data_IF_252024686483
#
_entry.id   IF_252024686483
#
_cell.length_a   1.000
_cell.length_b   1.000
_cell.length_c   1.000
_cell.angle_alpha   90.00
_cell.angle_beta   90.00
_cell.angle_gamma   90.00
#
_symmetry.space_group_name_H-M   'P 1'
#
loop_
_entity.id
_entity.type
_entity.pdbx_description
1 polymer ?
#
# COMPACT_ATOMS: atom_id res chain seq x y z
N UNK A 1 -41.51 -32.00 3.08
CA UNK A 1 -41.51 -30.36 2.74
C UNK A 1 -39.73 -30.00 3.54
N UNK A 2 -38.79 -30.48 3.70
CA UNK A 2 -37.50 -29.86 3.51
C UNK A 2 -36.71 -29.63 2.44
N UNK A 3 -37.08 -30.54 1.53
CA UNK A 3 -36.21 -30.23 0.56
C UNK A 3 -36.58 -28.83 -0.61
N UNK A 4 -38.29 -28.80 -0.62
CA UNK A 4 -38.35 -27.29 -1.25
C UNK A 4 -37.69 -25.77 -0.28
N UNK A 5 -37.76 -25.93 0.86
CA UNK A 5 -36.94 -24.87 1.50
C UNK A 5 -35.58 -24.90 1.35
N UNK A 6 -34.88 -25.80 1.21
CA UNK A 6 -33.68 -25.92 1.22
C UNK A 6 -33.20 -25.29 -0.15
N UNK A 7 -33.86 -25.79 -1.07
CA UNK A 7 -33.86 -25.43 -2.72
C UNK A 7 -34.17 -23.50 -2.66
N UNK A 8 -34.59 -23.24 -2.00
CA UNK A 8 -35.28 -21.86 -2.07
C UNK A 8 -34.25 -20.98 -1.04
N UNK A 9 -33.76 -21.37 -0.01
CA UNK A 9 -32.71 -20.67 0.33
C UNK A 9 -30.87 -20.43 0.04
N UNK A 10 -30.45 -22.39 -1.11
CA UNK A 10 -29.57 -22.01 -2.06
C UNK A 10 -30.25 -20.96 -2.95
N UNK A 11 -31.25 -20.58 -4.05
CA UNK A 11 -31.37 -19.93 -4.42
C UNK A 11 -31.25 -18.60 -4.26
N UNK A 12 -31.86 -18.18 -3.18
CA UNK A 12 -31.48 -16.98 -2.16
C UNK A 12 -30.38 -16.73 -1.95
N UNK A 13 -29.70 -17.20 -1.67
CA UNK A 13 -27.93 -16.86 -1.50
C UNK A 13 -27.33 -16.60 -2.68
N UNK A 14 -27.47 -17.13 -3.59
CA UNK A 14 -26.77 -17.04 -5.11
C UNK A 14 -27.37 -15.44 -5.76
N UNK A 15 -28.48 -15.30 -5.34
CA UNK A 15 -28.66 -13.51 -5.75
C UNK A 15 -28.15 -12.37 -4.74
N UNK A 16 -27.51 -12.67 -3.50
CA UNK A 16 -26.73 -11.67 -2.57
C UNK A 16 -25.45 -11.62 -2.80
N UNK A 17 -24.56 -12.49 -3.99
CA UNK A 17 -23.14 -12.00 -4.49
C UNK A 17 -22.81 -11.41 -5.82
N UNK A 18 -24.12 -10.93 -6.28
CA UNK A 18 -23.90 -10.04 -7.48
C UNK A 18 -24.06 -8.59 -7.23
N UNK A 19 -24.57 -8.11 -5.85
CA UNK A 19 -24.70 -6.75 -6.10
C UNK A 19 -24.07 -5.65 -4.99
N UNK A 20 -23.03 -5.00 -5.80
CA UNK A 20 -22.27 -3.86 -4.88
C UNK A 20 -20.86 -4.01 -4.49
N UNK A 21 -19.84 -4.11 -5.73
CA UNK A 21 -18.62 -3.86 -6.20
C UNK A 21 -18.19 -2.51 -6.82
N UNK A 22 -18.85 -1.21 -6.87
CA UNK A 22 -18.51 -0.15 -7.23
C UNK A 22 -17.49 0.48 -6.49
N UNK A 23 -16.52 0.67 -5.78
CA UNK A 23 -15.74 1.57 -5.28
C UNK A 23 -15.34 2.62 -5.98
N UNK A 24 -15.99 4.17 -5.82
CA UNK A 24 -15.69 5.28 -6.60
C UNK A 24 -14.22 5.08 -6.54
N UNK A 25 -13.34 5.40 -7.48
CA UNK A 25 -12.42 6.03 -7.71
C UNK A 25 -11.63 7.16 -6.69
N UNK A 26 -10.83 6.40 -5.75
CA UNK A 26 -9.92 7.78 -4.54
C UNK A 26 -9.56 8.68 -5.40
N UNK A 27 -10.13 10.02 -5.59
CA UNK A 27 -9.66 11.39 -6.16
C UNK A 27 -8.59 11.30 -5.12
N UNK A 28 -7.49 11.90 -5.49
CA UNK A 28 -6.65 11.98 -5.36
C UNK A 28 -6.26 13.01 -5.12
N UNK A 29 -5.56 14.11 -3.99
CA UNK A 29 -5.24 15.42 -4.28
C UNK A 29 -4.86 15.67 -5.05
N UNK A 30 -4.45 17.47 -5.65
CA UNK A 30 -3.80 17.64 -6.25
C UNK A 30 -2.15 17.67 -5.67
N UNK A 31 -1.42 17.06 -6.20
CA UNK A 31 0.36 17.30 -6.03
C UNK A 31 0.67 18.20 -6.77
N UNK A 32 0.67 19.24 -6.08
CA UNK A 32 1.78 20.28 -6.29
C UNK A 32 3.22 19.97 -6.29
N UNK A 33 3.59 18.87 -7.17
CA UNK A 33 5.31 18.41 -7.78
C UNK A 33 5.64 19.81 -8.20
N UNK A 34 6.20 20.19 -7.85
CA UNK A 34 7.30 21.11 -8.48
C UNK A 34 8.06 19.75 -9.92
N UNK A 35 7.78 20.26 -10.98
CA UNK A 35 8.22 19.96 -12.22
C UNK A 35 9.20 19.02 -12.29
N UNK A 36 9.00 17.85 -12.17
CA UNK A 36 10.00 16.52 -12.42
C UNK A 36 10.56 16.23 -10.85
N UNK A 37 9.93 16.64 -9.52
CA UNK A 37 9.80 16.02 -8.57
C UNK A 37 9.12 14.93 -7.98
N UNK A 38 9.52 14.22 -7.28
CA UNK A 38 8.26 13.17 -6.11
C UNK A 38 7.76 13.99 -5.30
N UNK A 39 6.25 13.88 -5.49
CA UNK A 39 5.75 14.43 -4.17
C UNK A 39 6.31 14.86 -3.00
N UNK A 40 6.45 15.72 -2.28
CA UNK A 40 7.32 15.97 -0.47
C UNK A 40 5.53 15.39 -0.09
N UNK A 41 6.16 14.73 1.50
CA UNK A 41 5.11 14.04 2.28
C UNK A 41 6.08 14.30 3.16
N UNK A 42 4.90 14.34 4.67
CA UNK A 42 5.70 13.93 5.66
C UNK A 42 5.64 12.23 6.39
N UNK A 43 6.30 11.36 7.14
CA UNK A 43 6.45 10.29 7.49
C UNK A 43 6.63 10.39 8.74
N UNK A 44 6.60 9.43 9.84
CA UNK A 44 6.95 8.53 10.73
C UNK A 44 7.26 7.66 10.52
N UNK A 45 8.51 7.56 11.21
CA UNK A 45 9.47 5.96 10.81
C UNK A 45 9.14 5.15 12.09
N UNK A 46 8.71 4.04 11.62
CA UNK A 46 8.28 3.08 12.61
C UNK A 46 9.89 2.22 13.15
N UNK A 47 11.00 2.46 11.84
CA UNK A 47 12.13 1.72 12.61
C UNK A 47 12.98 2.54 11.81
N UNK A 48 14.62 2.51 11.79
CA UNK A 48 15.84 3.62 11.27
C UNK A 48 15.80 4.85 11.80
N UNK A 49 15.37 5.14 12.72
CA UNK A 49 15.26 6.56 13.61
C UNK A 49 17.17 6.63 13.56
N UNK A 50 17.87 5.88 13.94
CA UNK A 50 19.49 6.13 14.34
C UNK A 50 19.81 6.29 12.82
N UNK A 51 19.97 5.74 11.89
CA UNK A 51 20.30 5.94 10.39
C UNK A 51 19.75 6.86 9.98
N UNK A 52 18.48 7.41 9.86
CA UNK A 52 17.91 8.56 9.70
C UNK A 52 17.73 10.12 10.23
N UNK A 53 17.86 9.48 12.01
CA UNK A 53 18.41 10.80 12.96
C UNK A 53 17.05 11.26 13.32
N UNK A 54 15.87 11.32 13.25
CA UNK A 54 14.46 11.60 13.66
C UNK A 54 13.18 10.61 13.09
N UNK A 55 12.46 10.48 14.02
CA UNK A 55 11.35 9.83 14.14
C UNK A 55 10.50 10.51 12.95
N UNK A 56 10.40 11.63 12.87
CA UNK A 56 9.24 12.00 11.91
C UNK A 56 10.78 12.64 10.46
N UNK A 57 10.35 12.47 9.52
CA UNK A 57 10.97 12.88 8.36
C UNK A 57 9.75 13.56 7.33
N UNK A 58 10.52 14.46 6.09
CA UNK A 58 10.00 14.65 4.96
C UNK A 58 10.40 14.25 3.79
N UNK A 59 10.45 13.70 2.75
CA UNK A 59 11.04 13.00 1.94
C UNK A 59 11.91 13.81 1.30
N UNK A 60 11.58 15.11 0.87
CA UNK A 60 12.47 16.23 0.54
C UNK A 60 14.08 16.72 1.70
N UNK A 61 14.12 15.92 2.46
CA UNK A 61 15.15 15.58 3.28
C UNK A 61 15.93 14.92 3.07
N UNK A 62 15.82 13.87 1.79
CA UNK A 62 16.50 12.75 1.21
C UNK A 62 17.17 12.90 0.43
N UNK A 63 16.85 14.23 -0.51
CA UNK A 63 17.43 15.00 -1.55
C UNK A 63 19.09 15.02 -1.62
N UNK A 64 19.24 14.15 -2.86
CA UNK A 64 20.83 14.25 -2.84
C UNK A 64 21.38 12.76 -2.14
N UNK A 65 20.60 12.11 -2.21
CA UNK A 65 20.50 10.70 -1.45
C UNK A 65 19.87 9.53 -2.59
N UNK A 66 20.21 8.51 -3.36
CA UNK A 66 19.50 7.99 -3.83
C UNK A 66 18.26 7.14 -2.83
N UNK A 67 17.55 7.03 -3.14
CA UNK A 67 15.86 6.60 -2.45
C UNK A 67 15.46 5.83 -3.37
N UNK A 68 15.18 4.33 -2.80
CA UNK A 68 14.22 3.49 -3.74
C UNK A 68 12.93 3.53 -2.60
N UNK A 69 11.67 4.32 -2.38
CA UNK A 69 10.59 4.00 -1.87
C UNK A 69 9.02 3.03 -2.32
N UNK A 70 9.36 2.03 -1.56
CA UNK A 70 8.64 0.94 -2.03
C UNK A 70 7.22 0.84 -1.07
N UNK A 71 6.28 1.04 -1.65
CA UNK A 71 4.97 0.53 -1.28
C UNK A 71 4.21 -0.70 -1.34
N UNK A 72 4.10 -0.90 -0.19
CA UNK A 72 3.57 -2.70 0.38
C UNK A 72 2.24 -2.90 0.76
N UNK A 73 1.65 -4.18 1.10
CA UNK A 73 1.00 -4.62 1.90
C UNK A 73 0.85 -5.00 2.74
N UNK A 74 0.45 -5.22 4.21
CA UNK A 74 0.35 -6.49 4.98
C UNK A 74 0.16 -7.91 4.42
N UNK A 75 -0.68 -8.09 3.35
CA UNK A 75 -0.79 -9.42 2.52
C UNK A 75 -0.26 -9.02 1.33
N UNK A 76 0.65 -8.66 0.84
CA UNK A 76 1.46 -8.70 -0.43
C UNK A 76 2.53 -9.84 -0.02
N UNK A 77 2.17 -10.95 -0.15
CA UNK A 77 3.59 -12.33 -0.62
C UNK A 77 5.00 -11.80 -1.41
N UNK A 78 4.85 -11.59 -2.70
CA UNK A 78 5.46 -10.83 -3.39
C UNK A 78 6.95 -9.57 -2.68
N UNK A 79 6.22 -8.62 -1.92
CA UNK A 79 6.70 -7.62 -1.41
C UNK A 79 7.42 -8.21 -0.25
N UNK A 80 7.03 -9.10 0.32
CA UNK A 80 7.89 -9.92 1.57
C UNK A 80 8.82 -10.64 0.80
N UNK A 81 9.05 -11.44 -0.68
CA UNK A 81 9.73 -12.20 -1.05
C UNK A 81 11.20 -10.78 -1.33
N UNK A 82 10.93 -9.71 -1.78
CA UNK A 82 11.67 -8.71 -2.18
C UNK A 82 12.27 -8.29 -1.18
N UNK A 83 11.99 -7.99 -0.15
CA UNK A 83 12.35 -7.24 1.08
C UNK A 83 13.74 -7.47 0.77
N UNK A 84 14.61 -9.07 1.18
CA UNK A 84 15.64 -9.20 1.45
C UNK A 84 16.62 -8.88 0.75
N UNK A 85 16.21 -8.36 -0.63
CA UNK A 85 17.01 -8.29 -2.14
C UNK A 85 17.01 -6.95 -1.95
N UNK A 86 16.18 -6.09 -1.44
CA UNK A 86 15.79 -4.38 -1.36
C UNK A 86 17.20 -3.95 -0.21
N UNK A 87 17.21 -5.01 0.90
CA UNK A 87 17.86 -4.59 2.05
C UNK A 87 19.36 -4.78 1.80
N UNK A 88 19.86 -5.83 0.91
CA UNK A 88 21.03 -6.42 0.57
C UNK A 88 21.71 -5.22 -0.33
N UNK A 89 20.59 -4.61 -1.70
CA UNK A 89 21.11 -3.71 -2.21
C UNK A 89 21.55 -2.47 -1.73
N UNK A 90 20.88 -1.89 -0.08
CA UNK A 90 20.93 -0.50 0.48
C UNK A 90 22.23 -1.25 0.88
N UNK A 91 22.62 -2.18 1.53
CA UNK A 91 24.20 -2.15 2.12
C UNK A 91 25.15 -2.62 1.05
N UNK A 92 24.95 -2.54 -0.18
CA UNK A 92 26.45 -2.13 -1.46
C UNK A 92 26.22 -0.93 -1.94
N UNK A 93 25.31 -0.13 -1.62
CA UNK A 93 25.41 1.24 -2.10
C UNK A 93 24.95 2.86 -1.30
#
# INVERSE_FOLDING_TARGET
MKLPVVLAVLIGISVIACSTASTPPATAPPSTSEEGLAPNFSFNLYQGEDILGSETKQLSQLRGTPVVLNFWARLCPPCWTEMPELQEFSEEF
#
